data_IF_983183915102
#
_entry.id   IF_983183915102
#
_cell.length_a   1.000
_cell.length_b   1.000
_cell.length_c   1.000
_cell.angle_alpha   90.00
_cell.angle_beta   90.00
_cell.angle_gamma   90.00
#
_symmetry.space_group_name_H-M   'P 1'
#
loop_
_entity.id
_entity.type
_entity.pdbx_description
1 polymer ?
#
# COMPACT_ATOMS: atom_id res chain seq x y z
N UNK A 1 -43.28 37.36 -5.13
CA UNK A 1 -43.10 36.34 -5.33
C UNK A 1 -41.28 36.46 -5.14
N UNK A 2 -41.18 36.12 -3.93
CA UNK A 2 -39.49 36.04 -3.71
C UNK A 2 -38.78 34.87 -4.08
N UNK A 3 -38.39 34.25 -5.04
CA UNK A 3 -37.60 33.30 -5.37
C UNK A 3 -36.38 33.54 -4.43
N UNK A 4 -36.55 32.66 -3.14
CA UNK A 4 -34.99 32.74 -2.45
C UNK A 4 -35.01 31.41 -2.97
N UNK A 5 -33.39 31.80 -4.07
CA UNK A 5 -32.56 30.76 -4.71
C UNK A 5 -31.39 30.35 -3.51
N UNK A 6 -32.08 29.31 -2.71
CA UNK A 6 -31.01 28.76 -1.88
C UNK A 6 -29.96 28.46 -2.46
N UNK A 7 -28.90 28.92 -2.61
CA UNK A 7 -27.51 28.15 -3.42
C UNK A 7 -26.89 28.09 -2.54
N UNK A 8 -27.46 26.05 -2.37
CA UNK A 8 -27.01 25.22 -1.78
C UNK A 8 -25.02 25.32 -1.63
N UNK A 9 -24.32 25.65 -1.33
CA UNK A 9 -23.24 25.70 -1.31
C UNK A 9 -22.61 24.65 -1.06
N UNK A 10 -22.78 23.28 -1.80
CA UNK A 10 -22.06 22.18 -1.62
C UNK A 10 -20.73 22.11 -1.19
N UNK A 11 -20.74 22.51 0.40
CA UNK A 11 -19.42 23.14 1.54
C UNK A 11 -19.01 21.30 1.02
N UNK A 12 -18.57 20.91 0.06
CA UNK A 12 -17.57 19.73 0.08
C UNK A 12 -16.68 19.89 1.53
N UNK A 13 -17.35 19.22 2.71
CA UNK A 13 -15.89 18.94 3.41
C UNK A 13 -15.13 18.16 3.38
N UNK A 14 -14.39 18.66 3.15
CA UNK A 14 -13.09 17.69 3.05
C UNK A 14 -12.82 17.23 4.60
N UNK A 15 -13.51 16.30 4.89
CA UNK A 15 -13.02 15.51 6.13
C UNK A 15 -11.29 15.55 6.08
N UNK A 16 -10.61 16.75 6.39
CA UNK A 16 -9.65 16.82 6.98
C UNK A 16 -9.54 15.69 8.03
N UNK A 17 -8.94 14.36 7.66
CA UNK A 17 -8.56 13.31 8.71
C UNK A 17 -7.49 14.19 9.50
N UNK A 18 -7.88 14.37 10.52
CA UNK A 18 -6.77 15.88 11.57
C UNK A 18 -6.05 14.10 12.22
N UNK A 19 -4.58 13.92 11.79
CA UNK A 19 -3.93 13.20 12.27
C UNK A 19 -2.49 12.30 11.72
N UNK A 20 -2.27 13.33 10.49
CA UNK A 20 -0.79 13.35 9.84
C UNK A 20 -0.76 13.96 9.18
N UNK A 21 0.44 15.40 9.02
CA UNK A 21 1.05 16.17 8.39
C UNK A 21 1.61 15.35 7.12
N UNK A 22 0.35 14.72 6.27
CA UNK A 22 1.22 14.11 5.10
C UNK A 22 1.05 15.12 3.76
N UNK A 23 1.99 15.28 3.79
CA UNK A 23 2.43 16.26 2.21
C UNK A 23 2.11 15.42 0.71
N UNK A 24 1.49 16.51 -0.02
CA UNK A 24 1.49 15.58 -1.02
C UNK A 24 2.54 15.97 -1.58
N UNK A 25 3.61 14.90 -2.57
CA UNK A 25 4.70 15.25 -3.32
C UNK A 25 4.59 14.51 -4.78
N UNK A 26 4.87 15.28 -5.87
CA UNK A 26 4.70 14.77 -7.02
C UNK A 26 5.52 13.52 -7.11
N UNK A 27 5.40 12.53 -8.36
CA UNK A 27 6.30 11.28 -8.84
C UNK A 27 7.93 11.68 -8.29
N UNK A 28 8.41 12.49 -9.00
CA UNK A 28 9.83 13.64 -9.09
C UNK A 28 10.47 13.11 -7.77
N UNK A 29 9.30 14.05 -6.93
CA UNK A 29 10.34 13.62 -5.50
C UNK A 29 10.05 12.61 -4.51
N UNK A 30 9.62 10.85 -5.13
CA UNK A 30 9.88 9.94 -4.50
C UNK A 30 11.17 9.76 -4.80
N UNK A 31 11.85 9.02 -3.56
CA UNK A 31 13.21 8.33 -3.79
C UNK A 31 12.99 7.68 -4.67
N UNK A 32 14.30 7.04 -5.65
CA UNK A 32 14.68 6.96 -6.91
C UNK A 32 14.26 5.63 -7.03
N UNK A 33 14.38 4.27 -5.43
CA UNK A 33 14.30 2.97 -5.39
C UNK A 33 12.63 3.40 -5.70
N UNK A 34 11.67 3.92 -5.11
CA UNK A 34 10.21 3.84 -4.89
C UNK A 34 10.16 4.12 -6.66
N UNK A 35 10.55 5.40 -7.24
CA UNK A 35 10.10 5.44 -8.64
C UNK A 35 10.21 4.33 -9.26
N UNK A 36 11.68 3.61 -9.23
CA UNK A 36 11.76 1.97 -9.91
C UNK A 36 10.95 0.67 -9.12
N UNK A 37 10.33 1.19 -8.58
CA UNK A 37 9.59 -0.04 -8.52
C UNK A 37 8.45 0.27 -8.77
N UNK A 38 7.78 1.53 -8.74
CA UNK A 38 6.10 1.73 -9.09
C UNK A 38 6.58 1.10 -11.05
N UNK A 39 7.63 2.21 -11.63
CA UNK A 39 7.57 1.67 -13.26
C UNK A 39 7.55 0.38 -13.50
N UNK A 40 8.68 -0.45 -12.53
CA UNK A 40 8.89 -2.01 -12.81
C UNK A 40 7.83 -2.52 -12.56
N UNK A 41 6.90 -2.29 -11.60
CA UNK A 41 5.34 -3.21 -11.16
C UNK A 41 4.59 -2.84 -11.87
N UNK A 42 4.31 -1.73 -12.05
CA UNK A 42 3.07 -1.37 -12.27
C UNK A 42 3.09 -0.32 -13.90
N UNK A 43 3.68 -0.93 -14.62
CA UNK A 43 3.60 0.11 -16.02
C UNK A 43 2.34 0.19 -16.65
N UNK A 44 2.35 1.71 -16.76
CA UNK A 44 1.06 2.04 -17.73
C UNK A 44 0.02 2.43 -16.13
N UNK A 45 -0.09 2.07 -15.08
CA UNK A 45 -0.83 2.41 -14.31
C UNK A 45 -0.61 3.54 -13.71
N UNK A 46 -2.01 4.65 -13.59
CA UNK A 46 -1.62 6.15 -13.26
C UNK A 46 -1.52 6.24 -11.38
N UNK A 47 -0.78 7.14 -10.75
CA UNK A 47 -0.65 7.15 -9.64
C UNK A 47 -1.60 8.75 -9.39
N UNK A 48 -2.35 8.45 -8.79
CA UNK A 48 -3.28 9.17 -7.93
C UNK A 48 -3.36 10.38 -7.09
N UNK A 49 -2.20 9.98 -6.61
CA UNK A 49 -1.89 11.02 -5.88
C UNK A 49 -0.69 9.72 -4.32
N UNK A 50 0.43 10.71 -4.50
CA UNK A 50 1.42 10.62 -3.49
C UNK A 50 1.67 11.14 -2.28
N UNK A 51 2.04 10.98 -1.05
CA UNK A 51 2.36 11.65 -0.10
C UNK A 51 3.23 11.32 0.83
N UNK A 52 4.09 12.20 1.73
CA UNK A 52 4.83 12.04 2.40
C UNK A 52 5.02 12.83 4.07
N UNK A 53 4.84 11.50 4.97
CA UNK A 53 4.73 11.86 6.13
C UNK A 53 5.99 12.79 6.72
N UNK A 54 6.14 13.84 7.04
CA UNK A 54 6.96 14.87 7.73
C UNK A 54 7.26 14.68 9.11
N UNK A 55 5.79 14.25 10.17
CA UNK A 55 6.20 14.09 11.46
C UNK A 55 7.17 12.87 11.94
N UNK A 56 7.95 12.05 10.88
CA UNK A 56 8.70 11.16 11.69
C UNK A 56 10.95 11.67 10.93
N UNK A 57 11.49 11.22 11.96
CA UNK A 57 12.64 11.70 11.53
C UNK A 57 13.00 11.38 10.39
N UNK A 58 12.47 10.12 9.97
CA UNK A 58 12.90 9.79 8.51
C UNK A 58 11.49 9.42 7.85
N UNK A 59 11.18 10.50 7.07
CA UNK A 59 9.79 10.71 6.29
C UNK A 59 9.60 8.92 5.27
N UNK A 60 8.20 9.11 5.86
CA UNK A 60 7.54 7.27 5.07
C UNK A 60 7.07 8.01 3.83
N UNK A 61 6.92 7.49 2.62
CA UNK A 61 6.10 8.18 1.67
C UNK A 61 4.81 6.53 1.08
N UNK A 62 3.66 7.38 0.83
CA UNK A 62 2.59 6.53 0.63
C UNK A 62 1.79 6.85 -1.26
N UNK A 63 1.79 5.82 -1.38
CA UNK A 63 1.67 5.81 -2.64
C UNK A 63 0.19 5.55 -3.28
N UNK A 64 -0.67 6.09 -3.63
CA UNK A 64 -2.10 5.14 -4.20
C UNK A 64 -2.08 5.00 -5.87
N UNK A 65 -2.36 4.07 -6.68
CA UNK A 65 -2.56 4.06 -7.84
C UNK A 65 -4.05 4.02 -8.08
N UNK A 66 -4.65 4.26 -9.09
CA UNK A 66 -5.57 4.37 -10.15
C UNK A 66 -6.54 3.31 -9.88
N UNK A 67 -5.94 2.02 -9.97
CA UNK A 67 -6.48 0.88 -9.60
C UNK A 67 -6.91 0.20 -8.56
N UNK A 68 -6.50 1.46 -7.22
CA UNK A 68 -6.86 1.25 -5.84
C UNK A 68 -5.83 0.89 -5.10
N UNK A 69 -4.19 0.19 -6.16
CA UNK A 69 -2.92 -0.18 -5.40
C UNK A 69 -2.81 0.75 -4.43
N UNK A 70 -2.18 0.43 -2.86
CA UNK A 70 -2.07 0.93 -1.87
C UNK A 70 -0.55 0.59 -1.95
N UNK A 71 0.48 1.40 -1.73
CA UNK A 71 2.09 1.33 -1.52
C UNK A 71 2.90 2.16 -0.39
N UNK A 72 3.68 1.72 0.57
CA UNK A 72 3.99 2.23 1.65
C UNK A 72 5.50 2.51 1.68
N UNK A 73 6.22 3.21 1.27
CA UNK A 73 7.73 3.27 1.22
C UNK A 73 8.73 3.96 2.11
N UNK A 74 9.58 3.33 2.93
CA UNK A 74 10.40 4.13 3.62
C UNK A 74 11.59 5.04 3.25
N UNK A 75 11.72 6.27 3.87
CA UNK A 75 12.71 7.17 3.86
C UNK A 75 13.65 6.81 2.46
N UNK A 76 14.18 5.74 2.10
CA UNK A 76 15.12 5.39 1.16
C UNK A 76 14.48 5.08 -0.02
N UNK A 77 13.23 4.59 -0.09
CA UNK A 77 12.19 4.26 -1.42
C UNK A 77 12.10 2.71 -0.95
N UNK A 78 12.34 2.15 0.09
CA UNK A 78 11.90 0.36 0.36
C UNK A 78 10.99 0.19 0.27
N UNK A 79 10.15 -0.73 -0.08
CA UNK A 79 8.83 -1.22 -0.03
C UNK A 79 8.44 -1.75 1.70
N UNK A 80 7.59 -1.02 1.85
CA UNK A 80 7.36 -1.52 3.62
C UNK A 80 5.58 -2.74 3.60
N UNK A 81 4.96 -2.04 2.46
CA UNK A 81 3.74 -2.07 2.42
C UNK A 81 3.18 -2.15 1.08
N UNK A 82 2.51 -2.98 0.49
CA UNK A 82 1.57 -3.09 -0.44
C UNK A 82 0.48 -3.94 -0.48
N UNK A 83 -0.63 -3.01 -0.51
CA UNK A 83 -2.41 -3.30 -0.85
C UNK A 83 -2.62 -3.55 -2.04
N UNK A 84 -3.82 -4.69 -2.39
CA UNK A 84 -4.19 -4.53 -3.66
C UNK A 84 -5.53 -4.62 -3.56
N UNK A 85 -6.09 -3.67 -3.91
CA UNK A 85 -7.86 -3.95 -3.75
C UNK A 85 -8.42 -5.29 -4.67
N UNK A 86 -7.86 -5.07 -5.70
CA UNK A 86 -8.40 -6.03 -6.77
C UNK A 86 -7.50 -6.68 -7.23
N UNK A 87 -7.31 -8.59 -7.38
CA UNK A 87 -6.00 -9.08 -8.02
C UNK A 87 -5.02 -9.11 -7.08
N UNK A 88 -3.84 -9.69 -7.49
CA UNK A 88 -2.80 -10.54 -6.54
C UNK A 88 -1.65 -9.65 -6.30
N UNK A 89 -1.17 -9.37 -5.29
CA UNK A 89 0.15 -8.75 -5.11
C UNK A 89 0.84 -9.30 -6.18
N UNK A 90 1.87 -8.58 -7.33
CA UNK A 90 2.52 -9.14 -8.17
C UNK A 90 3.69 -10.01 -7.83
N UNK A 91 3.78 -11.25 -8.41
CA UNK A 91 4.74 -12.27 -7.99
C UNK A 91 6.08 -12.03 -7.54
N UNK A 92 6.77 -11.09 -8.53
CA UNK A 92 7.80 -10.91 -8.56
C UNK A 92 8.24 -10.10 -7.01
N UNK A 93 7.67 -9.02 -5.93
CA UNK A 93 7.32 -8.34 -5.03
C UNK A 93 7.61 -9.21 -4.25
N UNK A 94 6.11 -10.36 -3.77
CA UNK A 94 6.82 -11.25 -2.76
C UNK A 94 7.89 -12.64 -2.58
N UNK A 95 8.74 -12.84 -1.58
CA UNK A 95 9.67 -13.78 -1.62
C UNK A 95 8.81 -15.19 -2.08
N UNK A 96 9.83 -16.05 -2.63
CA UNK A 96 9.29 -17.07 -3.19
C UNK A 96 9.18 -18.42 -2.00
N UNK A 97 9.58 -18.22 -1.10
CA UNK A 97 8.89 -19.08 -0.14
C UNK A 97 8.17 -18.82 0.57
N UNK A 98 7.44 -17.37 0.75
CA UNK A 98 6.15 -17.26 0.92
C UNK A 98 5.14 -17.62 0.17
N UNK A 99 5.30 -17.33 -0.93
CA UNK A 99 4.75 -17.81 -2.36
C UNK A 99 4.53 -19.32 -2.02
N UNK A 100 5.32 -19.92 -1.96
CA UNK A 100 5.58 -21.68 -2.14
C UNK A 100 4.82 -22.32 -0.86
N UNK A 101 4.63 -21.68 0.01
CA UNK A 101 4.31 -22.02 1.40
C UNK A 101 2.55 -21.17 1.43
N UNK A 102 2.07 -20.40 0.66
CA UNK A 102 0.50 -20.44 0.48
C UNK A 102 0.39 -21.15 -0.70
N UNK A 103 0.79 -21.80 -2.04
CA UNK A 103 0.58 -22.32 -2.77
C UNK A 103 0.16 -23.62 -2.34
N UNK A 104 1.42 -24.39 -1.04
CA UNK A 104 1.48 -25.58 -0.67
C UNK A 104 0.37 -25.72 0.38
N UNK A 105 -0.23 -25.15 0.65
CA UNK A 105 -1.33 -24.89 1.83
C UNK A 105 -2.78 -24.37 1.57
N UNK A 106 -3.30 -23.59 0.55
CA UNK A 106 -3.88 -22.50 0.16
C UNK A 106 -4.23 -22.58 -1.12
N UNK A 107 -5.25 -23.26 -1.36
CA UNK A 107 -5.68 -23.54 -2.87
C UNK A 107 -6.38 -21.95 -3.13
N UNK A 108 -6.17 -21.76 -4.55
CA UNK A 108 -7.05 -20.80 -5.30
C UNK A 108 -7.09 -19.71 -4.17
N UNK A 109 -6.03 -19.01 -3.90
CA UNK A 109 -6.17 -17.88 -2.78
C UNK A 109 -5.59 -17.26 -2.86
N UNK A 110 -5.54 -15.70 -3.26
CA UNK A 110 -4.31 -14.88 -3.83
C UNK A 110 -3.76 -13.97 -2.73
N UNK A 111 -2.52 -13.15 -2.61
CA UNK A 111 -2.20 -12.34 -1.57
C UNK A 111 -2.30 -11.04 -2.44
N UNK A 112 -3.12 -10.41 -1.15
CA UNK A 112 -3.74 -9.25 -1.26
C UNK A 112 -2.71 -8.01 -0.93
N UNK A 113 -2.09 -8.90 0.46
CA UNK A 113 -1.34 -7.40 0.84
C UNK A 113 0.26 -8.43 1.20
N UNK A 114 0.88 -7.57 1.48
CA UNK A 114 2.74 -7.70 1.70
C UNK A 114 2.93 -6.47 2.49
N UNK A 115 3.65 -6.97 3.86
CA UNK A 115 4.15 -6.79 4.72
C UNK A 115 5.68 -6.63 4.90
N UNK A 116 6.76 -6.00 4.87
CA UNK A 116 8.44 -6.18 5.47
C UNK A 116 8.04 -5.43 6.98
N UNK A 117 8.04 -6.10 7.87
CA UNK A 117 8.75 -5.28 9.21
C UNK A 117 10.19 -5.73 9.09
N UNK A 118 10.12 -4.66 9.98
CA UNK A 118 11.71 -4.86 10.92
C UNK A 118 12.30 -6.61 10.94
N UNK A 119 11.11 -7.52 11.74
CA UNK A 119 11.35 -8.87 12.32
C UNK A 119 10.47 -9.86 11.71
N UNK A 120 9.60 -9.23 10.69
CA UNK A 120 8.98 -10.46 10.23
C UNK A 120 8.34 -9.94 8.93
N UNK A 121 7.91 -11.16 8.06
CA UNK A 121 6.86 -10.51 6.98
C UNK A 121 5.83 -10.83 6.74
N UNK A 122 4.64 -10.53 6.38
CA UNK A 122 3.67 -10.89 6.65
C UNK A 122 2.62 -10.57 5.82
N UNK A 123 1.70 -11.44 5.07
CA UNK A 123 0.66 -11.44 3.80
C UNK A 123 -0.66 -11.81 4.47
N UNK A 124 -1.54 -10.77 3.60
CA UNK A 124 -2.70 -11.05 3.90
C UNK A 124 -3.18 -11.86 2.70
N UNK A 125 -4.10 -13.10 3.12
CA UNK A 125 -4.65 -13.70 1.89
C UNK A 125 -6.06 -13.63 1.38
N UNK A 126 -6.40 -13.64 0.14
CA UNK A 126 -7.85 -13.21 -0.51
C UNK A 126 -9.07 -13.64 0.35
N UNK A 127 -8.48 -15.06 1.59
CA UNK A 127 -9.83 -15.42 2.37
C UNK A 127 -9.55 -15.07 3.90
N UNK A 128 -9.09 -13.71 3.87
CA UNK A 128 -9.20 -12.80 5.08
C UNK A 128 -7.77 -13.72 5.84
N UNK A 129 -7.02 -14.70 5.68
CA UNK A 129 -5.90 -14.79 6.45
C UNK A 129 -5.02 -14.03 6.70
N UNK A 130 -4.61 -13.93 7.58
CA UNK A 130 -2.95 -13.47 7.91
C UNK A 130 -1.90 -14.16 8.13
N UNK A 131 -0.90 -14.22 7.40
CA UNK A 131 0.78 -15.44 7.57
C UNK A 131 1.51 -14.62 8.08
N UNK A 132 2.16 -14.63 9.06
CA UNK A 132 3.48 -13.97 9.41
C UNK A 132 4.71 -15.05 9.30
N UNK A 133 5.52 -14.37 8.71
CA UNK A 133 6.86 -15.04 8.88
C UNK A 133 7.96 -14.71 9.53
N UNK A 134 9.18 -15.65 9.88
CA UNK A 134 10.12 -14.95 10.47
C UNK A 134 10.99 -14.36 9.67
N UNK A 135 12.21 -13.61 9.63
CA UNK A 135 13.11 -13.33 8.21
C UNK A 135 13.94 -14.62 7.61
N UNK A 136 14.08 -15.95 8.40
CA UNK A 136 13.96 -17.52 7.92
C UNK A 136 12.98 -17.76 7.23
N UNK A 137 12.04 -16.89 7.11
CA UNK A 137 10.89 -17.76 6.22
C UNK A 137 9.68 -18.68 6.73
N UNK A 138 9.63 -18.94 8.30
CA UNK A 138 9.40 -19.63 8.94
C UNK A 138 8.17 -19.39 9.24
N UNK A 139 6.96 -19.95 9.39
CA UNK A 139 5.48 -19.39 9.66
C UNK A 139 5.80 -19.10 11.38
N UNK A 140 5.36 -18.11 11.69
CA UNK A 140 5.49 -17.96 13.20
C UNK A 140 3.81 -17.80 14.10
N UNK A 141 3.37 -16.78 12.97
CA UNK A 141 1.24 -16.92 13.54
C UNK A 141 0.85 -16.57 12.05
N UNK A 142 -0.40 -17.28 12.45
CA UNK A 142 -1.93 -16.63 11.78
C UNK A 142 -2.98 -16.31 12.15
N UNK A 143 -3.34 -15.60 11.59
CA UNK A 143 -4.40 -14.69 12.05
C UNK A 143 -5.51 -14.80 11.45
N UNK A 144 -7.16 -14.01 11.65
CA UNK A 144 -7.88 -14.10 10.70
C UNK A 144 -8.91 -12.36 11.21
#
# INVERSE_FOLDING_TARGET
>A
MKRIVSLLLALSVFAMVAGADNKPVTFEQLPDAAKTFITSNFKGVKILFASMDDDLIRPDYEVRLADGTEIDFDNDGRLEKIEMKSGAVPSGIVPVQVKDYVKANYQDVLIREYEVGLRHYEVKLSNGLELKFNKSFQLIGIDD
#
